data_IF_304901295311
#
_entry.id   IF_304901295311
#
_cell.length_a   1.000
_cell.length_b   1.000
_cell.length_c   1.000
_cell.angle_alpha   90.00
_cell.angle_beta   90.00
_cell.angle_gamma   90.00
#
_symmetry.space_group_name_H-M   'P 1'
#
loop_
_entity.id
_entity.type
_entity.pdbx_description
1 polymer ?
#
# COMPACT_ATOMS: atom_id res chain seq x y z
N UNK A 1 -17.28 5.51 56.92
CA UNK A 1 -17.11 5.05 55.49
C UNK A 1 -18.08 4.29 55.32
N UNK A 2 -19.26 4.39 54.47
CA UNK A 2 -20.19 3.93 53.98
C UNK A 2 -20.32 3.36 53.05
N UNK A 3 -20.84 1.89 53.16
CA UNK A 3 -20.48 0.45 52.19
C UNK A 3 -20.54 1.01 51.20
N UNK A 4 -21.14 1.96 50.44
CA UNK A 4 -20.76 1.97 49.06
C UNK A 4 -19.37 2.74 48.61
N UNK A 5 -18.77 3.49 49.68
CA UNK A 5 -17.68 3.98 49.52
C UNK A 5 -16.47 3.03 49.44
N UNK A 6 -16.72 1.99 50.43
CA UNK A 6 -15.67 1.22 50.41
C UNK A 6 -15.43 -0.35 49.18
N UNK A 7 -16.71 0.07 48.47
CA UNK A 7 -17.32 -0.52 47.32
C UNK A 7 -16.26 -0.08 46.33
N UNK A 8 -16.94 1.38 46.25
CA UNK A 8 -16.06 1.84 45.12
C UNK A 8 -14.53 1.99 45.00
N UNK A 9 -14.07 2.19 46.50
CA UNK A 9 -12.32 2.19 47.40
C UNK A 9 -12.25 0.57 46.48
N UNK A 10 -12.92 -0.36 46.63
CA UNK A 10 -12.15 -1.87 46.26
C UNK A 10 -12.43 -2.02 44.40
N UNK A 11 -13.34 -1.41 44.09
CA UNK A 11 -13.26 -1.73 42.74
C UNK A 11 -12.36 -0.65 41.80
N UNK A 12 -11.76 0.51 42.73
CA UNK A 12 -11.06 0.91 42.20
C UNK A 12 -9.61 0.44 42.62
N UNK A 13 -9.41 -0.16 43.52
CA UNK A 13 -8.18 -0.86 43.60
C UNK A 13 -7.79 -2.28 42.44
N UNK A 14 -9.03 -2.32 42.55
CA UNK A 14 -9.11 -4.31 41.31
C UNK A 14 -8.81 -3.55 39.99
N UNK A 15 -9.32 -2.45 39.60
CA UNK A 15 -8.95 -1.69 38.44
C UNK A 15 -7.60 -1.15 38.36
N UNK A 16 -6.70 -0.26 39.32
CA UNK A 16 -5.25 -0.57 39.44
C UNK A 16 -4.90 -1.72 39.35
N UNK A 17 -5.20 -3.04 40.04
CA UNK A 17 -4.48 -4.43 40.04
C UNK A 17 -4.26 -4.47 39.16
N UNK A 18 -6.09 -4.44 37.93
CA UNK A 18 -5.59 -5.31 36.36
C UNK A 18 -5.02 -4.39 35.24
N UNK A 19 -5.06 -2.99 35.96
CA UNK A 19 -3.67 -2.34 35.00
C UNK A 19 -1.90 -2.67 34.94
N UNK A 20 -2.08 -3.04 36.45
CA UNK A 20 -0.76 -3.40 36.85
C UNK A 20 -0.37 -4.92 35.75
N UNK A 21 -1.40 -5.79 36.25
CA UNK A 21 -1.22 -7.04 35.77
C UNK A 21 -1.67 -7.26 34.42
N UNK A 22 -2.37 -7.09 33.94
CA UNK A 22 -2.71 -6.78 32.10
C UNK A 22 -0.70 -6.93 31.78
N UNK A 23 -0.55 -7.83 31.10
CA UNK A 23 0.91 -7.73 30.11
C UNK A 23 0.52 -6.90 29.14
N UNK A 24 2.00 -6.29 29.35
CA UNK A 24 2.36 -4.80 28.75
C UNK A 24 1.73 -4.77 27.46
N UNK A 25 2.00 -5.86 26.41
CA UNK A 25 1.37 -5.88 25.29
C UNK A 25 0.06 -5.77 25.14
N UNK A 26 -0.92 -6.22 26.22
CA UNK A 26 -2.16 -6.05 25.94
C UNK A 26 -2.46 -4.47 26.41
N UNK A 27 -1.48 -3.70 26.70
CA UNK A 27 -1.63 -2.46 26.98
C UNK A 27 -1.81 -0.98 25.96
N UNK A 28 -2.58 -0.28 25.48
CA UNK A 28 -2.34 0.49 24.39
C UNK A 28 -1.60 1.09 25.13
N UNK A 29 -0.47 1.68 24.02
CA UNK A 29 0.82 2.15 24.18
C UNK A 29 0.63 3.75 24.73
N UNK A 30 0.02 4.17 23.34
CA UNK A 30 -0.61 5.37 23.01
C UNK A 30 -2.22 5.68 23.15
N UNK A 31 -2.76 7.05 23.44
CA UNK A 31 -4.14 7.46 23.43
C UNK A 31 -4.36 7.24 22.05
N UNK A 32 -3.54 7.13 20.94
CA UNK A 32 -3.78 7.29 19.60
C UNK A 32 -4.03 5.77 19.10
N UNK A 33 -3.56 4.57 19.52
CA UNK A 33 -4.09 3.27 19.32
C UNK A 33 -5.75 2.85 19.54
N UNK A 34 -6.10 4.40 20.45
CA UNK A 34 -7.72 4.28 21.10
C UNK A 34 -8.20 4.80 20.34
N UNK A 35 -7.63 6.20 20.02
CA UNK A 35 -8.38 7.20 19.25
C UNK A 35 -7.26 7.95 18.28
N UNK A 36 -8.36 7.90 17.25
CA UNK A 36 -7.53 8.15 16.04
C UNK A 36 -7.83 9.22 15.70
N UNK A 37 -8.09 10.54 16.12
CA UNK A 37 -8.74 11.79 16.28
C UNK A 37 -7.54 12.18 15.58
N UNK A 38 -6.43 12.54 15.83
CA UNK A 38 -5.10 13.14 15.29
C UNK A 38 -4.73 12.81 13.95
N UNK A 39 -5.19 11.43 13.86
CA UNK A 39 -4.53 10.96 11.92
C UNK A 39 -5.60 10.82 11.50
N UNK A 40 -7.20 11.01 12.00
CA UNK A 40 -8.12 11.87 11.44
C UNK A 40 -8.20 13.11 10.58
N UNK A 41 -7.56 14.17 11.76
CA UNK A 41 -7.25 14.89 11.65
C UNK A 41 -6.66 15.18 10.18
N UNK A 42 -5.15 14.76 10.02
CA UNK A 42 -4.46 14.84 8.96
C UNK A 42 -4.93 14.60 7.74
N UNK A 43 -5.84 13.53 7.48
CA UNK A 43 -6.29 12.92 6.71
C UNK A 43 -7.18 14.48 5.83
N UNK A 44 -8.53 14.12 6.93
CA UNK A 44 -9.49 15.18 6.72
C UNK A 44 -8.75 16.32 7.36
N UNK A 45 -8.53 17.22 5.89
CA UNK A 45 -7.85 18.59 6.62
C UNK A 45 -8.25 20.27 5.43
N UNK A 46 -9.04 19.61 4.63
CA UNK A 46 -9.81 20.65 3.71
C UNK A 46 -11.32 20.96 4.35
N UNK A 47 -11.57 21.84 3.98
CA UNK A 47 -12.84 22.97 4.33
C UNK A 47 -14.05 22.38 3.31
N UNK A 48 -14.56 22.76 3.32
CA UNK A 48 -15.92 22.84 2.04
C UNK A 48 -15.90 23.87 1.22
N UNK A 49 -14.89 24.76 1.94
CA UNK A 49 -14.64 26.43 0.84
C UNK A 49 -13.42 25.93 -0.19
N UNK A 50 -12.40 25.11 0.63
CA UNK A 50 -11.08 24.53 -0.14
C UNK A 50 -11.67 23.63 -1.55
N UNK A 51 -12.48 22.45 -0.77
CA UNK A 51 -13.22 21.42 -1.66
C UNK A 51 -13.79 22.43 -3.09
N UNK A 52 -14.47 23.23 -2.71
CA UNK A 52 -15.47 23.94 -3.45
C UNK A 52 -14.11 25.01 -4.43
N UNK A 53 -13.60 25.73 -4.26
CA UNK A 53 -12.24 26.42 -4.80
C UNK A 53 -11.52 25.39 -5.39
N UNK A 54 -11.28 23.89 -5.47
CA UNK A 54 -10.59 23.15 -5.87
C UNK A 54 -11.52 23.13 -7.59
N UNK A 55 -12.98 22.47 -7.26
CA UNK A 55 -13.94 21.98 -7.68
C UNK A 55 -14.00 22.84 -9.30
N UNK A 56 -14.20 24.45 -8.62
CA UNK A 56 -14.44 25.60 -9.12
C UNK A 56 -13.39 25.70 -10.96
N UNK A 57 -12.20 25.23 -10.34
CA UNK A 57 -11.39 24.75 -11.52
C UNK A 57 -11.81 24.67 -12.94
N UNK A 58 -12.63 23.49 -12.42
CA UNK A 58 -13.26 23.04 -13.93
C UNK A 58 -14.76 22.82 -13.89
N UNK A 59 -15.51 23.47 -12.91
CA UNK A 59 -16.95 23.56 -13.01
C UNK A 59 -17.04 25.34 -12.15
N UNK A 60 -17.03 26.15 -13.02
CA UNK A 60 -16.78 27.73 -12.46
C UNK A 60 -18.14 28.11 -11.72
N UNK A 61 -19.19 27.64 -12.31
CA UNK A 61 -20.75 27.86 -11.38
C UNK A 61 -21.08 27.13 -10.12
N UNK A 62 -20.01 26.00 -9.67
CA UNK A 62 -20.59 24.92 -8.79
C UNK A 62 -21.30 26.02 -7.83
N UNK A 63 -22.03 24.81 -7.11
CA UNK A 63 -23.13 25.51 -5.98
C UNK A 63 -23.02 24.70 -4.86
N UNK A 64 -23.33 25.27 -3.60
CA UNK A 64 -22.90 24.74 -2.62
C UNK A 64 -23.94 23.28 -2.53
N UNK A 65 -25.02 23.69 -2.83
CA UNK A 65 -26.19 22.16 -3.07
C UNK A 65 -25.89 21.39 -3.66
N UNK A 66 -24.57 21.27 -4.79
CA UNK A 66 -24.10 19.96 -5.44
C UNK A 66 -22.58 19.80 -4.51
N UNK A 67 -22.05 20.77 -3.84
CA UNK A 67 -21.38 20.47 -3.08
C UNK A 67 -21.68 19.15 -1.65
N UNK A 68 -22.72 19.45 -1.01
CA UNK A 68 -23.69 19.03 -0.07
C UNK A 68 -24.47 18.03 -0.55
N UNK A 69 -25.17 17.73 -1.67
CA UNK A 69 -25.08 16.29 -2.43
C UNK A 69 -24.09 15.29 -2.75
N UNK A 70 -22.97 15.77 -3.39
CA UNK A 70 -21.74 15.56 -3.31
C UNK A 70 -21.49 14.48 -2.23
N UNK A 71 -21.33 15.22 -1.24
CA UNK A 71 -21.00 14.95 -0.03
C UNK A 71 -22.29 13.72 0.91
N UNK A 72 -23.16 14.24 0.89
CA UNK A 72 -24.56 13.08 1.14
C UNK A 72 -24.56 12.06 0.52
N UNK A 73 -24.20 11.97 -0.91
CA UNK A 73 -23.89 10.70 -1.74
C UNK A 73 -22.53 9.91 -1.78
N UNK A 74 -21.53 10.20 -0.87
CA UNK A 74 -20.66 10.00 -0.23
C UNK A 74 -19.17 10.06 -1.76
N UNK A 75 -19.84 10.75 -2.58
CA UNK A 75 -18.13 11.31 -3.68
C UNK A 75 -17.54 11.96 -3.71
N UNK A 76 -17.51 12.94 -2.25
CA UNK A 76 -16.65 14.06 -1.28
C UNK A 76 -16.76 13.33 -0.28
N UNK A 77 -15.77 12.39 0.18
CA UNK A 77 -15.18 11.93 1.46
C UNK A 77 -15.26 12.94 2.39
N UNK A 78 -16.08 12.68 3.25
CA UNK A 78 -15.74 13.88 4.57
C UNK A 78 -16.38 13.07 6.03
N UNK A 79 -15.45 14.24 7.23
CA UNK A 79 -15.90 13.28 8.51
C UNK A 79 -16.00 14.43 9.71
N UNK A 80 -16.89 14.67 10.30
CA UNK A 80 -17.06 15.57 11.58
C UNK A 80 -15.71 15.57 12.25
N UNK A 81 -15.21 16.19 12.65
CA UNK A 81 -13.42 16.46 13.40
C UNK A 81 -14.23 17.78 14.23
N UNK A 82 -13.90 17.64 15.29
CA UNK A 82 -14.21 18.67 16.19
C UNK A 82 -15.44 19.78 15.99
N UNK A 83 -16.61 19.25 15.52
CA UNK A 83 -18.22 19.88 15.40
C UNK A 83 -17.84 21.00 14.11
N UNK A 84 -16.92 20.47 12.87
CA UNK A 84 -16.89 20.90 11.74
C UNK A 84 -16.93 19.76 11.04
N UNK A 85 -18.00 19.88 9.48
CA UNK A 85 -17.35 18.48 8.61
C UNK A 85 -16.28 18.86 7.72
N UNK A 86 -15.12 18.91 8.04
CA UNK A 86 -13.55 18.07 7.10
C UNK A 86 -14.24 17.41 6.29
N UNK A 87 -13.23 17.63 5.25
CA UNK A 87 -12.91 16.52 3.71
C UNK A 87 -11.79 16.02 3.75
N UNK A 88 -11.51 15.04 3.58
CA UNK A 88 -10.69 14.09 2.93
C UNK A 88 -9.20 14.86 1.70
N UNK A 89 -8.23 15.32 2.23
CA UNK A 89 -7.16 15.89 1.33
C UNK A 89 -7.79 15.68 -0.22
N UNK A 90 -8.09 14.72 -0.66
CA UNK A 90 -8.11 14.36 -2.02
C UNK A 90 -9.86 14.35 -2.34
N UNK A 91 -10.55 14.53 -1.99
CA UNK A 91 -11.98 14.71 -1.93
C UNK A 91 -12.53 15.48 -3.16
N UNK A 92 -11.84 16.48 -3.67
CA UNK A 92 -12.31 17.36 -5.14
C UNK A 92 -11.10 16.54 -5.76
N UNK A 93 -9.95 16.26 -6.06
CA UNK A 93 -9.81 15.50 -7.42
C UNK A 93 -9.80 14.05 -7.15
N UNK A 94 -10.13 13.45 -6.31
CA UNK A 94 -11.26 11.72 -6.15
C UNK A 94 -12.39 11.89 -6.99
N UNK A 95 -13.54 12.94 -6.50
CA UNK A 95 -14.75 13.70 -7.35
C UNK A 95 -14.66 13.48 -9.22
N UNK A 96 -13.27 14.00 -9.24
CA UNK A 96 -13.54 14.04 -11.33
C UNK A 96 -12.46 12.80 -11.59
N UNK A 97 -12.25 11.63 -10.76
CA UNK A 97 -11.42 10.28 -10.40
C UNK A 97 -12.65 9.20 -10.56
N UNK A 98 -13.91 9.26 -9.58
CA UNK A 98 -14.65 8.67 -9.70
C UNK A 98 -16.05 8.95 -10.11
N UNK A 99 -16.35 10.15 -10.93
CA UNK A 99 -17.76 10.31 -11.47
C UNK A 99 -17.02 10.20 -13.17
N UNK A 100 -17.50 9.54 -13.73
CA UNK A 100 -17.13 9.25 -15.39
C UNK A 100 -17.44 10.68 -16.08
N UNK A 101 -18.67 11.21 -16.22
CA UNK A 101 -18.51 12.52 -16.48
C UNK A 101 -17.62 14.02 -16.39
N UNK A 102 -17.40 13.86 -14.82
CA UNK A 102 -16.65 14.86 -14.18
C UNK A 102 -15.18 14.50 -14.97
N UNK A 103 -14.84 13.66 -14.74
CA UNK A 103 -13.52 12.79 -15.12
C UNK A 103 -13.07 13.63 -16.71
N UNK A 104 -14.18 12.87 -17.69
CA UNK A 104 -13.98 13.16 -18.77
C UNK A 104 -13.71 14.73 -19.07
N UNK A 105 -14.82 15.92 -18.29
CA UNK A 105 -14.78 17.40 -18.45
C UNK A 105 -13.06 17.77 -17.71
N UNK A 106 -12.71 17.03 -16.90
CA UNK A 106 -11.29 17.44 -16.46
C UNK A 106 -10.56 16.79 -17.25
N UNK A 107 -10.12 15.75 -18.02
CA UNK A 107 -9.26 15.61 -18.71
C UNK A 107 -9.56 16.00 -20.15
N UNK A 108 -10.78 17.01 -20.81
CA UNK A 108 -10.42 17.77 -21.69
C UNK A 108 -10.05 18.74 -21.50
N UNK A 109 -10.20 19.30 -20.46
CA UNK A 109 -9.48 21.08 -19.60
C UNK A 109 -8.03 20.77 -19.58
N UNK A 110 -7.43 19.84 -18.60
CA UNK A 110 -6.15 19.52 -19.14
C UNK A 110 -5.64 19.33 -20.12
N UNK A 111 -6.20 19.16 -21.16
CA UNK A 111 -5.33 19.04 -22.44
C UNK A 111 -4.93 17.18 -22.74
N UNK A 112 -5.58 16.42 -21.62
CA UNK A 112 -4.98 15.01 -21.80
C UNK A 112 -6.27 14.13 -23.25
N UNK A 113 -5.59 14.25 -23.78
CA UNK A 113 -5.81 13.17 -25.36
C UNK A 113 -6.01 11.86 -24.70
N UNK A 114 -6.64 11.17 -25.67
CA UNK A 114 -6.66 9.46 -25.63
C UNK A 114 -5.76 9.03 -25.39
N UNK A 115 -4.19 9.53 -25.44
CA UNK A 115 -3.20 8.64 -25.42
C UNK A 115 -2.82 8.16 -24.64
N UNK A 116 -1.60 7.62 -24.31
CA UNK A 116 -1.39 6.75 -23.39
C UNK A 116 -0.13 7.56 -22.65
N UNK A 117 -0.08 8.12 -21.58
CA UNK A 117 0.94 9.28 -21.08
C UNK A 117 1.34 8.13 -19.87
N UNK A 118 2.65 8.34 -19.01
CA UNK A 118 3.32 8.35 -17.68
C UNK A 118 3.83 6.77 -18.08
N UNK A 119 3.44 5.90 -17.03
CA UNK A 119 3.40 4.39 -17.47
C UNK A 119 3.37 3.62 -18.22
N UNK A 120 1.42 3.82 -18.78
CA UNK A 120 1.03 3.15 -19.50
C UNK A 120 1.93 3.27 -20.92
N UNK A 121 2.28 4.63 -21.50
CA UNK A 121 2.87 4.67 -22.89
C UNK A 121 4.34 3.58 -22.36
N UNK A 122 4.63 3.51 -21.30
CA UNK A 122 5.60 2.84 -21.17
C UNK A 122 5.51 1.47 -21.21
N UNK A 123 4.41 0.53 -20.87
CA UNK A 123 4.38 -0.49 -20.48
C UNK A 123 3.08 -1.19 -22.06
N UNK A 124 2.65 0.07 -22.58
CA UNK A 124 2.63 -0.38 -23.94
C UNK A 124 3.70 -1.33 -25.30
N UNK A 125 5.00 -0.33 -24.58
CA UNK A 125 6.28 -0.86 -25.10
C UNK A 125 6.54 -2.24 -24.97
N UNK A 126 7.03 -2.32 -23.56
CA UNK A 126 7.45 -3.04 -22.60
C UNK A 126 6.50 -4.39 -22.66
N UNK A 127 5.20 -4.63 -22.54
CA UNK A 127 4.35 -5.76 -22.59
C UNK A 127 4.55 -6.49 -23.49
N UNK A 128 4.46 -6.21 -24.83
CA UNK A 128 4.45 -7.20 -26.21
C UNK A 128 5.88 -7.60 -26.43
N UNK A 129 7.00 -6.59 -25.69
CA UNK A 129 8.45 -7.74 -26.08
C UNK A 129 8.66 -8.69 -24.84
N UNK A 130 8.17 -8.54 -23.76
CA UNK A 130 8.08 -9.46 -22.45
C UNK A 130 6.97 -10.66 -22.95
N UNK A 131 6.03 -10.55 -23.65
CA UNK A 131 4.73 -11.50 -24.12
C UNK A 131 6.29 -12.17 -25.30
N UNK A 132 6.62 -11.44 -26.18
CA UNK A 132 7.19 -12.03 -27.42
C UNK A 132 8.35 -12.94 -26.99
N UNK A 133 9.04 -12.44 -25.81
CA UNK A 133 10.21 -13.22 -24.96
C UNK A 133 10.07 -14.45 -24.25
N UNK A 134 9.02 -14.53 -23.64
CA UNK A 134 8.50 -15.33 -22.93
C UNK A 134 7.79 -16.75 -23.83
N UNK A 135 7.01 -16.28 -24.87
CA UNK A 135 6.39 -17.30 -25.80
C UNK A 135 7.44 -17.69 -26.86
N UNK A 136 8.35 -17.29 -27.08
CA UNK A 136 9.91 -17.53 -27.98
C UNK A 136 10.68 -18.80 -26.97
N UNK A 137 10.18 -19.03 -25.45
CA UNK A 137 10.69 -20.45 -24.38
C UNK A 137 12.08 -19.62 -24.02
N UNK A 138 12.01 -18.24 -24.31
CA UNK A 138 12.99 -17.75 -22.84
C UNK A 138 12.79 -17.34 -21.05
N UNK A 139 11.97 -18.19 -21.08
CA UNK A 139 11.50 -18.43 -19.23
C UNK A 139 10.45 -17.33 -19.18
N UNK A 140 9.45 -16.93 -18.28
CA UNK A 140 8.73 -16.71 -17.37
C UNK A 140 9.10 -15.20 -17.27
N UNK A 141 10.46 -14.99 -16.81
CA UNK A 141 10.93 -13.72 -16.40
C UNK A 141 12.20 -13.40 -17.18
N UNK A 142 11.63 -11.99 -17.80
CA UNK A 142 12.60 -11.48 -18.96
C UNK A 142 13.05 -10.03 -18.78
N UNK A 143 13.96 -9.43 -19.77
CA UNK A 143 13.66 -8.06 -20.05
C UNK A 143 14.14 -7.56 -18.59
N UNK A 144 15.45 -7.91 -18.44
CA UNK A 144 15.73 -6.74 -17.02
C UNK A 144 16.23 -5.42 -17.20
N UNK A 145 15.77 -4.95 -16.00
CA UNK A 145 16.37 -3.81 -15.96
C UNK A 145 17.60 -2.81 -14.80
N UNK A 146 18.26 -2.85 -14.94
CA UNK A 146 19.28 -1.89 -14.09
C UNK A 146 19.05 -0.96 -13.23
N UNK A 147 19.10 -0.86 -12.08
CA UNK A 147 18.44 0.62 -11.36
C UNK A 147 19.73 0.69 -10.43
N UNK A 148 19.46 2.17 -10.14
CA UNK A 148 19.84 2.54 -8.97
C UNK A 148 19.34 3.64 -7.95
N UNK A 149 19.15 3.43 -6.50
CA UNK A 149 17.83 4.02 -5.61
C UNK A 149 18.63 4.82 -5.26
N UNK A 150 18.35 6.11 -4.58
CA UNK A 150 18.51 6.60 -2.73
C UNK A 150 17.02 6.97 -2.66
N UNK A 151 17.51 6.13 -1.54
CA UNK A 151 15.83 6.17 -0.53
C UNK A 151 16.68 7.04 0.47
N UNK A 152 15.14 8.28 0.69
CA UNK A 152 15.84 9.22 2.02
C UNK A 152 14.37 9.42 3.10
N UNK A 153 14.97 9.43 4.22
CA UNK A 153 13.63 10.16 4.85
C UNK A 153 14.22 11.31 6.16
N UNK A 154 13.37 12.00 6.42
CA UNK A 154 13.92 14.09 6.60
C UNK A 154 12.70 14.16 7.98
N UNK A 155 13.44 13.85 8.94
CA UNK A 155 12.72 14.51 10.08
C UNK A 155 13.02 16.08 10.52
N UNK A 156 12.17 16.96 10.14
CA UNK A 156 12.43 17.97 10.58
C UNK A 156 12.95 18.89 11.98
N UNK A 157 13.63 19.34 11.49
CA UNK A 157 14.12 20.27 13.38
C UNK A 157 13.03 20.46 13.94
N UNK A 158 13.45 19.98 15.24
CA UNK A 158 12.50 20.71 16.87
C UNK A 158 11.30 19.50 16.50
N UNK A 159 10.87 18.87 16.22
CA UNK A 159 10.26 17.72 15.64
C UNK A 159 10.04 16.63 16.85
N UNK A 160 11.23 16.61 17.47
CA UNK A 160 11.22 15.62 19.10
C UNK A 160 12.60 16.82 19.50
N UNK A 161 12.92 16.43 20.99
CA UNK A 161 13.40 17.00 21.92
C UNK A 161 15.09 16.70 21.38
N UNK A 162 15.53 17.54 21.26
CA UNK A 162 17.52 17.54 21.16
C UNK A 162 17.84 16.61 21.89
N UNK A 163 18.76 15.13 21.71
CA UNK A 163 19.22 14.49 22.39
C UNK A 163 18.24 13.17 22.46
N UNK A 164 17.00 13.23 22.45
CA UNK A 164 16.60 12.45 21.81
C UNK A 164 16.93 11.08 20.65
N UNK A 165 16.96 10.00 20.99
CA UNK A 165 17.22 8.82 19.72
C UNK A 165 16.43 8.99 19.10
N UNK A 166 16.27 9.19 17.44
CA UNK A 166 15.60 9.12 16.06
C UNK A 166 16.25 7.69 15.74
N UNK A 167 15.21 6.91 15.58
CA UNK A 167 15.23 5.43 14.98
C UNK A 167 14.43 4.96 13.46
N UNK A 168 15.16 5.15 12.34
CA UNK A 168 14.55 4.63 11.02
C UNK A 168 14.69 3.85 10.28
N UNK A 169 13.71 3.21 9.64
CA UNK A 169 13.69 1.99 8.91
C UNK A 169 13.49 2.26 7.91
N UNK A 170 14.22 2.36 6.42
CA UNK A 170 14.17 2.33 5.21
C UNK A 170 13.58 1.29 4.55
N UNK A 171 12.91 1.44 3.50
CA UNK A 171 12.41 0.03 2.70
C UNK A 171 13.68 -0.31 1.95
N UNK A 172 14.01 -1.80 1.93
CA UNK A 172 15.24 -2.09 1.35
C UNK A 172 14.72 -3.43 0.45
N UNK A 173 15.34 -3.64 -1.04
CA UNK A 173 15.11 -5.05 -1.32
C UNK A 173 15.15 -6.15 -0.87
N UNK A 174 13.85 -6.76 -1.29
CA UNK A 174 13.75 -7.99 -0.74
C UNK A 174 14.87 -9.20 -1.91
N UNK A 175 15.30 -9.65 -1.08
CA UNK A 175 16.02 -11.13 -1.92
C UNK A 175 15.44 -12.53 -1.96
N UNK A 176 14.25 -12.50 -1.61
CA UNK A 176 13.61 -13.72 -2.03
C UNK A 176 13.08 -13.71 -3.24
N UNK A 177 12.70 -12.81 -3.69
CA UNK A 177 11.94 -12.69 -5.35
C UNK A 177 12.97 -12.89 -6.40
N UNK A 178 12.07 -14.08 -7.32
CA UNK A 178 12.65 -14.34 -8.29
C UNK A 178 13.12 -13.21 -9.48
N UNK A 179 12.80 -12.28 -9.56
CA UNK A 179 12.79 -10.96 -10.73
C UNK A 179 13.59 -9.99 -9.97
N UNK A 180 13.69 -10.21 -9.35
CA UNK A 180 14.64 -8.92 -8.74
C UNK A 180 16.18 -9.85 -7.95
N UNK A 181 16.97 -9.45 -8.73
CA UNK A 181 18.47 -9.88 -8.64
C UNK A 181 19.51 -8.68 -8.54
N UNK A 182 21.00 -8.78 -8.60
CA UNK A 182 21.80 -8.17 -8.25
C UNK A 182 21.72 -7.45 -7.16
N UNK A 183 21.44 -7.46 -6.26
CA UNK A 183 20.96 -6.57 -5.25
C UNK A 183 22.53 -5.87 -4.60
N UNK A 184 22.38 -4.93 -4.83
CA UNK A 184 24.23 -4.52 -4.23
C UNK A 184 23.97 -3.42 -3.57
N UNK A 185 24.70 -2.93 -2.11
CA UNK A 185 24.37 -2.45 -1.10
C UNK A 185 24.99 -1.34 -1.72
N UNK A 186 25.20 -0.22 -1.50
CA UNK A 186 26.49 1.01 -2.39
C UNK A 186 26.45 1.87 -0.92
N UNK A 187 26.04 2.44 0.20
CA UNK A 187 26.32 2.92 1.25
C UNK A 187 24.81 3.25 2.02
N UNK A 188 24.94 4.12 2.67
CA UNK A 188 23.42 4.34 3.63
C UNK A 188 24.34 5.57 5.06
N UNK A 189 23.77 6.32 5.20
CA UNK A 189 24.37 7.31 5.74
C UNK A 189 22.98 8.43 6.45
N UNK A 190 23.73 9.59 7.23
CA UNK A 190 22.59 10.28 7.93
C UNK A 190 23.23 11.85 7.79
N UNK A 191 22.57 12.88 7.38
CA UNK A 191 22.83 14.13 7.08
C UNK A 191 24.05 13.99 5.79
N UNK A 192 24.36 13.29 5.21
CA UNK A 192 25.06 12.83 3.94
C UNK A 192 26.52 12.29 4.19
N UNK A 193 26.20 11.72 5.47
CA UNK A 193 27.94 11.11 6.27
C UNK A 193 27.33 9.74 5.84
N UNK A 194 28.40 8.67 5.15
CA UNK A 194 27.64 7.24 4.97
C UNK A 194 28.52 6.93 6.58
N UNK A 195 27.63 6.23 6.86
CA UNK A 195 27.67 5.30 8.39
C UNK A 195 28.67 4.42 8.34
N UNK A 196 29.54 3.65 9.17
CA UNK A 196 30.26 2.46 8.91
C UNK A 196 29.05 1.14 9.10
N UNK A 197 29.77 0.33 8.98
CA UNK A 197 28.23 -1.20 8.65
C UNK A 197 28.34 -1.95 9.99
N UNK A 198 28.60 -1.51 11.38
CA UNK A 198 28.02 -1.75 12.61
C UNK A 198 27.03 -0.78 13.11
N UNK A 199 27.11 0.16 11.93
CA UNK A 199 25.52 1.19 12.66
C UNK A 199 24.28 0.86 11.52
N UNK A 200 24.64 0.20 10.90
CA UNK A 200 23.42 -0.41 9.65
C UNK A 200 22.92 -1.94 10.55
N UNK A 201 21.65 -1.47 10.26
CA UNK A 201 21.34 -3.21 10.26
C UNK A 201 20.21 -3.65 9.74
N UNK A 202 20.04 -4.51 8.56
CA UNK A 202 19.58 -4.88 7.43
C UNK A 202 18.70 -6.22 8.64
N UNK A 203 17.12 -6.10 7.92
CA UNK A 203 16.22 -6.68 8.78
C UNK A 203 16.86 -8.01 8.40
N UNK A 204 16.05 -9.14 9.10
CA UNK A 204 16.54 -10.59 8.92
C UNK A 204 15.68 -11.05 7.46
N UNK A 205 16.09 -11.64 6.79
CA UNK A 205 15.37 -11.99 5.38
C UNK A 205 14.27 -12.76 5.80
N UNK A 206 13.80 -13.53 6.89
CA UNK A 206 12.95 -14.09 7.01
C UNK A 206 11.57 -12.55 7.17
N UNK A 207 11.75 -11.97 7.56
CA UNK A 207 11.09 -10.54 7.27
C UNK A 207 10.19 -10.46 6.56
N UNK A 208 9.07 -9.68 6.91
CA UNK A 208 8.08 -9.40 5.73
C UNK A 208 8.46 -8.29 5.17
N UNK A 209 8.59 -7.68 5.95
CA UNK A 209 8.98 -6.10 5.76
C UNK A 209 10.86 -5.71 5.64
N UNK A 210 11.43 -6.07 4.15
CA UNK A 210 12.60 -5.88 4.01
C UNK A 210 13.48 -4.48 4.03
N UNK A 211 13.76 -4.37 5.20
CA UNK A 211 14.12 -2.65 5.68
C UNK A 211 15.85 -2.49 6.33
N UNK A 212 16.26 -1.36 5.79
CA UNK A 212 17.68 -0.82 6.22
C UNK A 212 16.97 -0.09 7.77
N UNK A 213 17.97 -0.41 9.11
CA UNK A 213 17.68 0.32 10.23
C UNK A 213 18.65 1.32 10.50
N UNK A 214 18.64 2.22 10.32
CA UNK A 214 19.62 3.15 11.41
C UNK A 214 19.04 3.94 12.68
N UNK A 215 19.88 4.84 13.58
CA UNK A 215 20.04 5.62 14.72
C UNK A 215 20.60 6.58 14.45
N UNK A 216 20.15 7.93 15.33
CA UNK A 216 21.07 8.82 15.71
C UNK A 216 20.07 9.57 16.85
N UNK A 217 20.93 10.58 17.28
CA UNK A 217 20.67 11.53 18.38
C UNK A 217 20.10 13.14 17.58
N UNK A 218 18.90 13.37 18.09
CA UNK A 218 18.16 14.50 17.47
C UNK A 218 19.07 15.34 17.87
N UNK A 219 18.93 16.21 16.77
CA UNK A 219 19.91 17.86 17.31
C UNK A 219 18.86 19.15 17.30
N UNK A 220 19.43 20.29 17.25
CA UNK A 220 18.53 21.45 17.47
C UNK A 220 19.18 23.10 16.05
N UNK A 221 19.67 22.03 15.68
CA UNK A 221 20.17 22.98 14.47
C UNK A 221 20.02 22.78 12.80
N UNK A 222 19.52 21.77 12.45
CA UNK A 222 18.98 21.23 11.24
C UNK A 222 18.55 20.15 11.37
N UNK A 223 17.65 19.29 10.33
CA UNK A 223 16.73 18.36 9.79
C UNK A 223 17.82 17.18 9.68
N UNK A 224 17.65 15.76 10.44
CA UNK A 224 18.01 14.94 10.09
C UNK A 224 17.23 14.05 9.51
N UNK A 225 18.43 13.64 7.98
CA UNK A 225 18.22 13.04 6.93
C UNK A 225 18.92 11.58 6.75
N UNK A 226 17.65 10.48 7.12
CA UNK A 226 18.50 8.78 6.72
C UNK A 226 18.45 8.80 5.40
N UNK A 227 19.41 7.98 4.74
CA UNK A 227 19.68 7.73 3.57
C UNK A 227 20.33 6.27 3.60
N UNK A 228 19.35 5.95 2.35
CA UNK A 228 20.72 4.43 1.84
C UNK A 228 20.58 4.93 0.21
N UNK A 229 21.50 4.27 -0.41
CA UNK A 229 21.37 4.03 -1.88
C UNK A 229 22.29 2.30 -2.02
N UNK A 230 21.27 1.36 -3.62
CA UNK A 230 21.55 0.09 -3.72
C UNK A 230 21.25 0.31 -5.33
N UNK A 231 21.88 -0.26 -5.95
CA UNK A 231 21.57 -1.45 -7.43
C UNK A 231 20.87 -2.35 -7.20
N UNK A 232 20.09 -2.35 -8.12
CA UNK A 232 19.27 -3.85 -8.33
C UNK A 232 18.74 -4.26 -9.87
N UNK A 233 18.58 -5.22 -10.31
CA UNK A 233 17.83 -6.00 -11.42
C UNK A 233 16.63 -5.92 -11.52
N UNK A 234 15.63 -5.29 -12.22
CA UNK A 234 14.19 -6.51 -11.76
C UNK A 234 14.16 -6.26 -13.31
N UNK A 235 13.22 -7.57 -13.03
CA UNK A 235 13.08 -8.36 -14.68
C UNK A 235 11.23 -8.07 -14.58
N UNK A 236 11.26 -7.98 -15.86
CA UNK A 236 9.22 -8.40 -16.66
C UNK A 236 9.22 -9.41 -16.28
N UNK A 237 7.44 -10.44 -15.60
CA UNK A 237 7.36 -11.35 -15.36
C UNK A 237 6.81 -11.88 -16.13
N UNK A 238 5.65 -13.15 -16.82
CA UNK A 238 4.78 -13.45 -17.17
C UNK A 238 4.50 -14.57 -17.50
N UNK A 239 3.23 -14.95 -17.19
CA UNK A 239 2.97 -16.26 -16.99
C UNK A 239 1.60 -16.46 -17.80
N UNK A 240 1.62 -17.06 -19.13
CA UNK A 240 0.09 -17.48 -19.74
C UNK A 240 -0.45 -18.69 -19.17
N UNK A 241 -1.33 -17.98 -18.32
CA UNK A 241 -2.22 -19.41 -17.85
C UNK A 241 -3.33 -19.91 -18.79
N UNK A 242 -3.02 -20.98 -18.99
CA UNK A 242 -4.45 -21.98 -19.34
C UNK A 242 -4.71 -22.51 -18.47
N UNK A 243 -6.26 -22.15 -18.26
CA UNK A 243 -6.98 -22.45 -17.02
C UNK A 243 -6.99 -24.24 -17.71
N UNK A 244 -7.57 -24.46 -18.37
CA UNK A 244 -7.50 -26.25 -18.51
C UNK A 244 -6.53 -27.09 -17.79
N UNK A 245 -5.25 -26.27 -17.77
CA UNK A 245 -3.86 -27.01 -16.81
C UNK A 245 -3.36 -26.61 -15.74
N UNK A 246 -4.77 -25.58 -15.56
CA UNK A 246 -4.42 -25.52 -13.46
C UNK A 246 -5.37 -26.73 -13.03
N UNK A 247 -3.96 -27.33 -12.22
CA UNK A 247 -4.63 -28.61 -11.31
C UNK A 247 -5.20 -28.13 -9.97
N UNK A 248 -5.94 -29.16 -9.75
CA UNK A 248 -6.39 -28.82 -8.11
C UNK A 248 -5.44 -28.72 -6.96
N UNK A 249 -5.78 -28.25 -5.82
CA UNK A 249 -4.62 -27.78 -4.80
C UNK A 249 -4.43 -29.02 -4.04
N UNK A 250 -3.65 -28.66 -3.59
CA UNK A 250 -3.33 -29.97 -2.07
C UNK A 250 -3.90 -28.90 -0.74
N UNK A 251 -4.92 -29.13 -0.48
CA UNK A 251 -5.50 -28.65 0.89
C UNK A 251 -4.71 -28.84 2.20
N UNK A 252 -3.68 -30.06 2.36
CA UNK A 252 -3.12 -30.54 3.59
C UNK A 252 -2.09 -29.60 3.63
N UNK A 253 -1.39 -29.02 2.47
CA UNK A 253 -0.45 -27.98 2.62
C UNK A 253 -0.36 -26.83 3.34
N UNK A 254 0.40 -26.35 4.06
CA UNK A 254 0.51 -25.49 5.58
C UNK A 254 0.35 -23.85 4.70
N UNK A 255 1.27 -24.04 3.83
CA UNK A 255 1.12 -22.62 2.54
C UNK A 255 -0.40 -22.47 2.19
N UNK A 256 -0.67 -23.36 1.75
CA UNK A 256 -2.06 -23.31 1.27
C UNK A 256 -3.18 -22.85 2.17
N UNK A 257 -3.07 -23.74 3.00
CA UNK A 257 -4.28 -23.07 4.35
C UNK A 257 -3.52 -21.96 5.23
N UNK A 258 -2.25 -20.96 5.21
CA UNK A 258 -2.12 -20.01 5.47
C UNK A 258 -2.41 -18.98 4.60
N UNK A 259 -2.38 -18.97 3.09
CA UNK A 259 -2.90 -18.18 2.42
C UNK A 259 -4.12 -18.31 1.45
N UNK A 260 -4.93 -18.74 2.71
CA UNK A 260 -6.87 -19.04 1.84
C UNK A 260 -7.03 -18.45 3.10
N UNK A 261 -6.36 -18.83 4.73
CA UNK A 261 -6.92 -18.44 5.59
C UNK A 261 -7.49 -16.59 5.86
N UNK A 262 -8.76 -16.38 6.62
CA UNK A 262 -8.63 -14.97 7.04
C UNK A 262 -7.19 -14.36 7.94
N UNK A 263 -7.25 -13.22 7.96
CA UNK A 263 -6.27 -12.56 8.64
C UNK A 263 -6.47 -11.22 9.19
N UNK A 264 -6.93 -11.19 10.45
CA UNK A 264 -7.38 -9.48 10.45
C UNK A 264 -5.29 -8.55 10.29
N UNK A 265 -6.29 -7.53 9.89
CA UNK A 265 -7.63 -6.53 10.20
C UNK A 265 -8.23 -6.75 8.78
N UNK A 266 -7.79 -7.14 7.56
CA UNK A 266 -7.93 -6.33 6.75
C UNK A 266 -8.55 -7.71 5.37
N UNK A 267 -8.40 -9.17 5.86
CA UNK A 267 -8.45 -9.82 5.14
C UNK A 267 -9.77 -10.69 6.03
N UNK A 268 -10.86 -10.43 6.14
CA UNK A 268 -12.24 -11.19 6.70
C UNK A 268 -13.25 -11.31 5.73
N UNK A 269 -13.71 -12.58 5.78
CA UNK A 269 -14.61 -12.88 4.80
C UNK A 269 -16.31 -12.35 5.67
N UNK A 270 -16.47 -11.60 5.68
CA UNK A 270 -17.64 -10.89 6.04
C UNK A 270 -18.59 -11.45 5.18
N UNK A 271 -20.07 -11.37 5.51
CA UNK A 271 -21.05 -11.84 4.67
C UNK A 271 -21.46 -10.83 3.16
N UNK A 272 -20.84 -9.84 3.23
CA UNK A 272 -21.10 -8.88 1.50
C UNK A 272 -19.90 -9.68 1.01
N UNK A 273 -18.64 -9.93 1.72
CA UNK A 273 -17.30 -10.44 0.33
C UNK A 273 -17.80 -11.65 0.00
N UNK A 274 -18.35 -12.18 1.28
CA UNK A 274 -19.07 -13.98 0.67
C UNK A 274 -19.89 -13.87 -0.69
N UNK A 275 -20.80 -13.00 -0.18
CA UNK A 275 -22.40 -13.01 -1.23
C UNK A 275 -21.77 -12.55 -2.24
N UNK A 276 -20.50 -11.06 -2.59
CA UNK A 276 -20.47 -11.05 -3.89
C UNK A 276 -18.80 -11.90 -4.57
N UNK A 277 -18.29 -12.43 -3.84
CA UNK A 277 -17.23 -13.72 -4.59
C UNK A 277 -17.85 -14.52 -5.37
N UNK A 278 -19.16 -15.55 -4.33
CA UNK A 278 -20.26 -16.71 -4.57
C UNK A 278 -21.35 -15.85 -5.98
N UNK A 279 -21.62 -14.55 -6.20
CA UNK A 279 -22.19 -14.16 -7.43
C UNK A 279 -21.60 -14.32 -8.35
N UNK A 280 -20.08 -13.30 -7.88
CA UNK A 280 -19.36 -13.18 -8.87
C UNK A 280 -18.64 -14.80 -10.51
N UNK A 281 -18.84 -16.01 -9.25
CA UNK A 281 -18.14 -17.23 -9.23
C UNK A 281 -19.17 -18.37 -9.95
N UNK A 282 -20.20 -17.99 -9.45
CA UNK A 282 -21.46 -19.10 -9.65
C UNK A 282 -21.32 -19.87 -11.11
N UNK A 283 -21.19 -21.01 -11.02
CA UNK A 283 -20.81 -21.71 -12.23
C UNK A 283 -19.55 -21.79 -12.40
N UNK A 284 -18.80 -21.49 -11.71
CA UNK A 284 -17.13 -21.16 -12.08
C UNK A 284 -16.69 -22.15 -11.16
N UNK A 285 -15.92 -23.56 -11.21
CA UNK A 285 -15.10 -24.49 -10.58
C UNK A 285 -13.02 -23.71 -10.71
N UNK A 286 -13.44 -23.43 -11.95
CA UNK A 286 -11.66 -22.94 -12.04
C UNK A 286 -11.18 -22.32 -11.58
N UNK A 287 -10.20 -22.30 -10.00
CA UNK A 287 -9.36 -21.40 -9.46
C UNK A 287 -9.56 -20.28 -10.54
N UNK A 288 -8.40 -20.20 -11.50
CA UNK A 288 -8.10 -18.87 -12.28
C UNK A 288 -9.53 -18.40 -12.88
N UNK A 289 -10.29 -19.01 -13.48
CA UNK A 289 -11.70 -18.07 -14.16
C UNK A 289 -12.38 -17.39 -12.87
N UNK A 290 -12.34 -18.31 -11.87
CA UNK A 290 -12.77 -17.14 -10.43
C UNK A 290 -12.53 -15.76 -10.07
N UNK A 291 -10.44 -16.16 -10.13
CA UNK A 291 -9.91 -14.71 -9.96
C UNK A 291 -10.28 -13.63 -11.22
N UNK A 292 -9.89 -14.13 -12.56
CA UNK A 292 -10.49 -13.56 -13.58
C UNK A 292 -11.81 -12.70 -13.34
N UNK A 293 -12.94 -13.49 -13.02
CA UNK A 293 -14.15 -13.04 -12.76
C UNK A 293 -13.97 -11.99 -11.16
N UNK A 294 -13.75 -11.93 -10.53
CA UNK A 294 -13.02 -10.84 -9.82
C UNK A 294 -12.31 -9.75 -10.09
N UNK A 295 -10.94 -9.98 -10.63
CA UNK A 295 -10.45 -8.99 -11.34
C UNK A 295 -11.29 -7.97 -12.23
N UNK A 296 -12.05 -9.00 -12.90
CA UNK A 296 -12.81 -8.07 -14.40
C UNK A 296 -14.12 -7.32 -13.41
N UNK A 297 -14.24 -7.62 -12.40
CA UNK A 297 -15.48 -6.82 -11.33
C UNK A 297 -14.94 -5.60 -10.76
N UNK A 298 -13.49 -6.20 -10.56
CA UNK A 298 -12.87 -4.70 -9.69
C UNK A 298 -12.58 -3.94 -10.72
N UNK A 299 -11.79 -4.45 -11.84
CA UNK A 299 -11.89 -2.96 -12.81
C UNK A 299 -12.95 -2.35 -13.36
N UNK A 300 -13.80 -2.83 -13.61
CA UNK A 300 -15.10 -2.49 -14.39
C UNK A 300 -15.63 -1.58 -12.94
N UNK A 301 -15.91 -1.76 -11.46
CA UNK A 301 -16.63 -1.22 -10.65
C UNK A 301 -15.59 -0.52 -9.65
N UNK A 302 -14.25 -0.34 -9.09
CA UNK A 302 -13.79 0.09 -8.63
C UNK A 302 -12.15 1.18 -9.04
N UNK A 303 -13.27 2.02 -9.32
CA UNK A 303 -12.27 3.18 -10.37
C UNK A 303 -11.28 3.51 -8.92
N UNK A 304 -9.88 3.68 -9.99
CA UNK A 304 -9.01 4.27 -8.75
C UNK A 304 -8.87 5.87 -8.27
N UNK A 305 -8.82 6.06 -6.88
CA UNK A 305 -9.14 6.76 -6.36
C UNK A 305 -7.79 7.33 -4.86
N UNK A 306 -7.39 8.34 -4.53
CA UNK A 306 -6.96 8.53 -3.43
C UNK A 306 -6.95 7.65 -2.36
N UNK A 307 -6.20 7.26 -1.88
CA UNK A 307 -7.11 6.70 -0.05
C UNK A 307 -6.31 7.48 0.96
N UNK A 308 -7.33 7.92 1.84
CA UNK A 308 -6.80 8.01 3.02
C UNK A 308 -5.67 6.86 3.90
N UNK A 309 -4.86 7.61 4.90
CA UNK A 309 -4.06 6.09 5.46
C UNK A 309 -4.56 5.36 6.21
N UNK A 310 -4.08 4.09 5.69
CA UNK A 310 -4.66 2.96 5.97
C UNK A 310 -4.94 2.23 7.69
N UNK A 311 -4.00 2.84 8.28
CA UNK A 311 -4.37 3.16 9.65
C UNK A 311 -5.44 3.62 10.49
N UNK A 312 -6.31 4.68 9.28
CA UNK A 312 -7.80 5.27 9.82
C UNK A 312 -8.63 3.89 9.56
N UNK A 313 -8.39 3.09 8.77
CA UNK A 313 -9.34 2.40 7.58
C UNK A 313 -9.21 0.57 8.86
N UNK A 314 -10.62 0.38 9.13
CA UNK A 314 -10.75 -0.87 10.53
C UNK A 314 -10.97 -1.93 9.74
N UNK A 315 -11.58 -1.84 8.15
CA UNK A 315 -11.73 -3.05 7.42
C UNK A 315 -11.53 -2.47 5.93
N UNK A 316 -10.36 -2.56 5.00
CA UNK A 316 -9.83 -1.72 3.87
C UNK A 316 -11.11 -2.69 3.01
N UNK A 317 -11.78 -4.06 2.29
CA UNK A 317 -12.41 -4.41 1.92
C UNK A 317 -13.50 -4.18 1.71
N UNK A 318 -13.82 -3.99 2.98
CA UNK A 318 -15.36 -3.51 3.23
C UNK A 318 -15.36 -2.08 2.92
N UNK A 319 -14.92 -0.92 3.29
CA UNK A 319 -14.86 0.15 2.87
C UNK A 319 -14.67 0.58 1.59
N UNK A 320 -13.79 -0.16 0.93
CA UNK A 320 -13.74 -0.35 -0.68
C UNK A 320 -15.05 -0.72 -1.66
N UNK A 321 -15.77 -1.32 -1.15
CA UNK A 321 -17.20 -2.16 -0.84
C UNK A 321 -18.32 -0.94 -1.02
N UNK A 322 -17.81 -0.15 0.25
CA UNK A 322 -19.05 0.85 0.46
C UNK A 322 -18.30 2.23 -0.09
N UNK A 323 -17.50 2.69 -0.50
CA UNK A 323 -17.52 3.73 -1.03
C UNK A 323 -16.99 4.04 -2.58
N UNK A 324 -16.69 2.26 -3.31
CA UNK A 324 -17.02 2.00 -4.44
C UNK A 324 -15.83 2.39 -5.82
N UNK A 325 -14.89 3.01 -4.38
CA UNK A 325 -13.40 2.91 -5.30
C UNK A 325 -12.00 2.68 -4.54
N UNK A 326 -11.06 3.21 -4.74
CA UNK A 326 -10.06 2.25 -3.86
C UNK A 326 -8.57 2.82 -4.20
N UNK A 327 -7.96 2.94 -3.87
CA UNK A 327 -5.67 2.75 -4.50
C UNK A 327 -5.38 1.37 -5.00
N UNK A 328 -4.31 1.48 -5.19
CA UNK A 328 -3.52 -0.25 -5.23
C UNK A 328 -3.62 -0.82 -4.33
N UNK A 329 -3.45 -0.60 -2.83
CA UNK A 329 -3.86 -1.43 -1.80
C UNK A 329 -5.08 -1.81 -1.54
N UNK A 330 -5.90 -0.90 -1.74
CA UNK A 330 -7.47 -1.21 -1.31
C UNK A 330 -7.77 -1.55 -2.51
N UNK A 331 -7.86 -1.88 -3.68
CA UNK A 331 -8.47 -2.98 -4.53
C UNK A 331 -7.31 -4.50 -4.52
N UNK A 332 -6.05 -3.65 -4.04
CA UNK A 332 -5.03 -5.21 -4.38
C UNK A 332 -5.66 -6.54 -3.03
N UNK A 333 -6.34 -5.51 -1.98
CA UNK A 333 -6.79 -6.36 -0.34
C UNK A 333 -8.28 -6.99 -0.57
N UNK A 334 -9.21 -6.13 -1.48
CA UNK A 334 -10.68 -6.55 -2.02
C UNK A 334 -10.38 -8.11 -2.79
N UNK A 335 -9.56 -7.97 -3.98
CA UNK A 335 -9.11 -9.24 -4.54
C UNK A 335 -8.30 -10.29 -3.71
N UNK A 336 -7.62 -10.11 -3.35
CA UNK A 336 -6.95 -11.17 -2.53
C UNK A 336 -7.73 -11.87 -0.97
N UNK A 337 -9.04 -11.00 -0.66
CA UNK A 337 -9.83 -11.29 0.43
C UNK A 337 -11.43 -12.27 -0.12
N UNK A 338 -11.66 -12.00 -1.57
CA UNK A 338 -12.47 -12.63 -2.36
C UNK A 338 -11.70 -13.71 -3.01
N UNK A 339 -10.41 -13.93 -3.34
CA UNK A 339 -9.74 -15.25 -3.59
C UNK A 339 -9.24 -16.03 -2.75
N UNK A 340 -9.20 -15.37 -1.17
CA UNK A 340 -8.91 -16.78 -0.08
C UNK A 340 -10.17 -17.26 -0.16
N UNK A 341 -11.34 -16.64 0.27
CA UNK A 341 -12.57 -17.34 0.44
C UNK A 341 -13.17 -18.03 -0.71
N UNK A 342 -12.53 -18.26 -1.96
CA UNK A 342 -12.67 -18.92 -2.61
C UNK A 342 -12.18 -19.94 -2.57
N UNK A 343 -10.65 -20.40 -1.52
CA UNK A 343 -9.56 -21.18 -1.61
C UNK A 343 -8.54 -20.87 -2.85
N UNK A 344 -8.38 -19.77 -3.20
CA UNK A 344 -7.77 -19.29 -4.10
C UNK A 344 -6.52 -18.51 -3.36
N UNK A 345 -5.08 -19.51 -2.73
CA UNK A 345 -4.50 -18.86 -2.37
C UNK A 345 -3.25 -17.33 -2.31
N UNK A 346 -3.40 -16.34 -1.74
CA UNK A 346 -3.44 -15.01 -2.40
C UNK A 346 -2.37 -14.12 -1.11
N UNK A 347 -1.49 -14.15 -1.65
CA UNK A 347 -0.32 -13.00 -0.44
C UNK A 347 0.20 -11.87 -1.57
N UNK A 348 0.08 -10.89 -0.35
CA UNK A 348 0.60 -9.32 -0.85
C UNK A 348 2.10 -9.03 -1.32
N UNK A 349 2.14 -8.67 -2.39
CA UNK A 349 3.36 -7.86 -2.24
C UNK A 349 3.42 -5.97 -2.66
N UNK A 350 3.97 -5.57 -2.24
CA UNK A 350 4.25 -3.63 -2.48
C UNK A 350 5.73 -3.01 -2.40
N UNK A 351 5.73 -2.27 -2.68
CA UNK A 351 7.13 -1.34 -2.60
C UNK A 351 6.80 -0.47 -3.64
N UNK A 352 7.90 -0.48 -4.90
CA UNK A 352 7.81 1.03 -5.36
C UNK A 352 7.69 0.64 -7.26
N UNK A 353 6.40 1.86 -8.02
CA UNK A 353 6.15 1.91 -9.07
C UNK A 353 7.79 2.81 -9.38
N UNK A 354 8.51 2.54 -10.79
CA UNK A 354 9.46 2.84 -11.01
C UNK A 354 10.02 3.27 -12.44
N UNK A 355 8.72 3.50 -13.02
CA UNK A 355 8.75 4.07 -14.43
C UNK A 355 9.62 5.07 -14.55
N UNK A 356 10.00 5.25 -15.82
CA UNK A 356 10.37 6.38 -16.48
C UNK A 356 9.79 7.31 -16.41
N UNK A 357 9.97 8.91 -15.51
CA UNK A 357 8.92 9.83 -15.43
C UNK A 357 7.85 9.84 -14.92
N UNK A 358 7.63 8.22 -14.10
CA UNK A 358 5.88 8.37 -14.21
C UNK A 358 6.47 7.38 -12.51
N UNK A 359 6.90 7.81 -11.16
CA UNK A 359 7.03 7.13 -10.07
C UNK A 359 6.19 7.14 -9.09
N UNK A 360 6.05 5.97 -8.64
CA UNK A 360 5.26 6.39 -7.35
C UNK A 360 5.40 5.22 -6.16
N UNK A 361 4.74 5.11 -4.94
CA UNK A 361 4.13 3.77 -4.36
C UNK A 361 3.07 3.12 -4.67
N UNK A 362 3.58 1.45 -4.72
CA UNK A 362 2.93 0.93 -5.52
C UNK A 362 2.00 -0.78 -4.88
N UNK A 363 1.28 -0.94 -5.08
CA UNK A 363 0.71 -2.41 -3.77
C UNK A 363 0.34 -3.44 -5.19
N UNK A 364 0.40 -4.66 -5.16
CA UNK A 364 0.07 -5.77 -5.81
C UNK A 364 -0.04 -6.91 -5.03
N UNK A 365 0.04 -7.85 -5.62
CA UNK A 365 -0.19 -9.48 -5.30
C UNK A 365 0.33 -10.47 -5.89
N UNK A 366 0.37 -11.95 -5.22
CA UNK A 366 0.83 -12.93 -5.77
C UNK A 366 -0.63 -13.89 -5.84
N UNK A 367 -0.79 -14.60 -7.14
CA UNK A 367 -2.22 -15.50 -6.74
C UNK A 367 -1.21 -16.96 -6.97
N UNK A 368 -1.52 -17.89 -6.56
CA UNK A 368 -1.26 -19.47 -6.55
C UNK A 368 -2.03 -20.06 -7.72
N UNK A 369 -1.59 -20.49 -8.41
CA UNK A 369 -2.19 -21.45 -8.98
C UNK A 369 -1.50 -23.19 -9.53
N UNK A 370 -2.26 -23.99 -8.81
CA UNK A 370 -1.89 -25.60 -8.69
C UNK A 370 -0.87 -25.80 -10.19
N UNK A 371 0.60 -25.93 -10.35
CA UNK A 371 1.13 -26.44 -11.96
C UNK A 371 1.82 -24.94 -12.50
N UNK A 372 1.92 -23.51 -12.01
CA UNK A 372 2.12 -22.80 -12.47
C UNK A 372 2.87 -22.01 -10.90
N UNK A 373 2.51 -22.04 -9.86
CA UNK A 373 3.37 -22.25 -8.54
C UNK A 373 2.70 -19.94 -8.30
N UNK A 374 3.30 -19.29 -7.92
CA UNK A 374 3.26 -18.36 -7.19
C UNK A 374 3.07 -17.53 -8.71
N UNK A 375 2.11 -16.73 -8.87
CA UNK A 375 2.19 -15.36 -10.12
C UNK A 375 1.95 -13.94 -9.45
N UNK A 376 2.41 -13.23 -10.44
CA UNK A 376 1.93 -11.94 -10.08
C UNK A 376 0.80 -11.00 -10.46
N UNK A 377 0.33 -10.98 -9.91
CA UNK A 377 -1.08 -9.80 -9.97
C UNK A 377 -1.73 -8.37 -9.57
N UNK A 378 -1.59 -7.40 -10.49
CA UNK A 378 -1.40 -6.05 -10.45
C UNK A 378 -2.88 -5.37 -10.83
N UNK A 379 -3.78 -5.70 -9.72
CA UNK A 379 -5.22 -5.12 -9.95
C UNK A 379 -5.54 -3.90 -9.92
N UNK A 380 -4.42 -2.58 -9.70
CA UNK A 380 -4.83 -1.50 -10.10
C UNK A 380 -4.37 -0.76 -11.90
N UNK A 381 -3.76 -1.56 -12.35
CA UNK A 381 -3.12 -1.40 -13.42
C UNK A 381 -4.63 -2.33 -14.50
N UNK A 382 -5.21 -3.28 -13.82
CA UNK A 382 -6.24 -3.30 -14.80
C UNK A 382 -6.17 -4.02 -15.85
N UNK A 383 -7.31 -3.78 -16.86
CA UNK A 383 -7.52 -4.72 -18.17
C UNK A 383 -6.62 -3.69 -19.14
N UNK A 384 -6.06 -3.65 -19.65
CA UNK A 384 -5.51 -2.76 -20.35
C UNK A 384 -5.53 -2.98 -22.06
N UNK A 385 -5.63 -1.92 -22.99
CA UNK A 385 -5.69 -2.20 -24.42
C UNK A 385 -4.57 -2.46 -25.37
N UNK A 386 -3.57 -2.58 -24.57
CA UNK A 386 -2.34 -3.25 -24.89
C UNK A 386 -1.44 -4.53 -24.78
N UNK A 387 -2.84 -4.54 -23.19
CA UNK A 387 -1.95 -6.29 -22.64
C UNK A 387 -3.22 -7.15 -22.80
N UNK A 388 -4.60 -6.72 -22.42
CA UNK A 388 -5.65 -7.05 -21.94
C UNK A 388 -5.18 -7.61 -20.39
N UNK A 389 -5.20 -8.87 -20.01
CA UNK A 389 -5.02 -9.17 -18.85
C UNK A 389 -3.66 -9.93 -18.55
N UNK A 390 -2.84 -9.01 -19.20
CA UNK A 390 -1.70 -9.24 -18.72
C UNK A 390 -1.47 -8.94 -17.24
N UNK A 391 -1.60 -8.18 -16.59
CA UNK A 391 -1.38 -7.88 -15.15
C UNK A 391 -2.10 -8.62 -14.53
N UNK A 392 -3.21 -9.77 -14.75
CA UNK A 392 -3.64 -10.99 -13.76
C UNK A 392 -2.60 -12.32 -14.50
N UNK A 393 -1.58 -12.63 -14.01
CA UNK A 393 -0.32 -13.39 -14.23
C UNK A 393 0.96 -12.86 -14.61
N UNK A 394 0.99 -11.06 -14.92
CA UNK A 394 2.04 -10.96 -15.17
C UNK A 394 3.05 -9.30 -14.04
N UNK A 395 3.78 -8.81 -14.68
CA UNK A 395 4.33 -7.75 -14.32
C UNK A 395 5.22 -7.20 -14.92
N UNK A 396 5.12 -5.89 -14.84
CA UNK A 396 6.25 -4.96 -15.81
C UNK A 396 7.86 -5.17 -14.91
N UNK A 397 8.75 -4.75 -15.99
CA UNK A 397 10.04 -4.57 -15.05
C UNK A 397 10.53 -3.73 -14.33
N UNK A 398 9.90 -2.42 -13.66
CA UNK A 398 10.21 -0.99 -13.57
C UNK A 398 9.24 -0.87 -11.82
N UNK A 399 9.63 -2.30 -11.54
CA UNK A 399 8.98 -2.47 -9.77
C UNK A 399 10.50 -3.06 -9.01
N UNK A 400 10.16 -2.37 -7.40
CA UNK A 400 10.86 -2.86 -6.21
C UNK A 400 9.95 -3.35 -5.60
N UNK A 401 9.75 -4.80 -4.85
CA UNK A 401 9.57 -5.32 -4.27
C UNK A 401 10.42 -5.09 -2.70
N UNK A 402 9.54 -4.65 -1.50
CA UNK A 402 10.00 -4.76 -0.59
C UNK A 402 9.14 -5.01 0.59
N UNK A 403 7.98 -5.83 0.04
CA UNK A 403 7.09 -6.24 1.19
C UNK A 403 6.69 -7.43 0.60
N UNK A 404 6.48 -8.80 1.02
CA UNK A 404 5.86 -9.64 0.56
C UNK A 404 4.87 -10.66 1.69
N UNK A 405 4.78 -9.85 2.38
CA UNK A 405 3.33 -9.52 3.39
C UNK A 405 2.57 -8.19 4.23
N UNK A 406 1.92 -7.91 4.62
CA UNK A 406 1.18 -7.32 5.08
C UNK A 406 0.98 -7.34 6.79
N UNK A 407 1.36 -5.95 7.64
CA UNK A 407 0.92 -6.20 9.08
C UNK A 407 1.50 -6.73 9.77
N UNK A 408 3.03 -6.99 9.30
CA UNK A 408 4.24 -7.70 10.27
C UNK A 408 4.94 -6.84 10.55
N UNK A 409 5.49 -7.42 11.73
CA UNK A 409 6.97 -6.91 12.60
C UNK A 409 7.90 -6.59 11.87
N UNK A 410 8.44 -5.43 12.65
CA UNK A 410 10.52 -5.27 11.95
C UNK A 410 11.09 -6.28 12.37
N UNK A 411 12.27 -6.13 11.61
CA UNK A 411 13.87 -6.39 12.85
C UNK A 411 14.88 -5.64 12.02
N UNK A 412 15.58 -4.58 13.54
CA UNK A 412 15.04 -4.54 14.66
C UNK A 412 13.75 -4.13 14.89
N UNK A 413 12.57 -4.84 15.92
CA UNK A 413 11.31 -4.62 16.13
C UNK A 413 11.30 -3.18 16.83
N UNK A 414 10.60 -2.29 16.17
CA UNK A 414 10.00 -1.06 16.52
C UNK A 414 9.28 -1.21 18.10
N UNK A 415 9.46 0.07 18.93
CA UNK A 415 9.35 -0.16 20.42
C UNK A 415 7.38 0.55 20.73
N UNK A 416 7.67 1.48 19.46
CA UNK A 416 5.96 2.10 19.19
C UNK A 416 5.13 1.40 18.18
N UNK A 417 3.85 1.74 17.80
CA UNK A 417 3.06 1.15 16.62
C UNK A 417 3.35 1.70 15.79
N UNK A 418 3.16 1.07 14.50
CA UNK A 418 3.28 1.36 12.90
C UNK A 418 2.55 3.28 12.50
N UNK A 419 3.75 3.44 11.63
CA UNK A 419 2.35 4.73 11.20
C UNK A 419 1.27 4.16 10.38
N UNK A 420 1.81 3.48 9.08
CA UNK A 420 1.34 2.29 8.51
C UNK A 420 1.10 0.48 9.29
N UNK A 421 0.06 -0.13 9.30
CA UNK A 421 -0.53 -0.68 9.79
C UNK A 421 -0.42 -2.42 8.67
N UNK A 422 -0.69 -1.66 7.56
CA UNK A 422 -0.41 -2.75 6.20
C UNK A 422 0.78 -2.81 5.54
N UNK A 423 1.33 -1.58 5.27
CA UNK A 423 2.41 -1.67 4.45
C UNK A 423 3.83 -1.04 4.80
N UNK A 424 4.79 -1.00 4.00
CA UNK A 424 5.54 -0.33 4.25
C UNK A 424 6.88 0.37 2.98
N UNK A 425 6.81 1.20 2.74
CA UNK A 425 6.92 1.60 1.18
C UNK A 425 7.28 2.89 1.85
N UNK A 426 7.29 3.51 2.72
CA UNK A 426 7.60 5.19 2.96
C UNK A 426 8.75 5.26 3.91
N UNK A 427 9.31 4.03 4.44
CA UNK A 427 9.74 3.82 6.06
C UNK A 427 9.03 3.98 6.98
N UNK A 428 9.64 4.24 8.34
CA UNK A 428 9.08 4.43 9.91
C UNK A 428 9.87 5.39 10.49
N UNK A 429 9.70 5.92 11.37
CA UNK A 429 10.33 6.51 11.93
C UNK A 429 9.92 6.53 13.60
N UNK A 430 10.71 6.00 14.61
CA UNK A 430 10.10 6.75 16.19
C UNK A 430 11.47 7.46 17.10
N UNK A 431 11.29 7.97 18.19
CA UNK A 431 11.95 8.48 18.81
C UNK A 431 11.59 8.04 20.28
N UNK A 432 12.79 8.74 21.13
CA UNK A 432 12.31 7.71 22.52
C UNK A 432 11.18 8.16 23.10
N UNK A 433 10.16 9.04 22.87
CA UNK A 433 8.94 9.56 23.66
C UNK A 433 8.15 8.73 22.47
N UNK A 434 7.67 8.52 21.79
CA UNK A 434 6.90 7.54 20.50
C UNK A 434 7.07 7.29 18.88
N UNK A 435 6.04 7.04 18.40
CA UNK A 435 6.52 6.83 16.92
C UNK A 435 5.96 8.45 16.59
N UNK A 436 6.71 8.60 15.24
CA UNK A 436 6.16 9.92 14.48
C UNK A 436 5.52 9.48 13.38
N UNK A 437 4.23 10.07 13.19
CA UNK A 437 3.59 10.20 11.78
C UNK A 437 3.63 10.50 10.86
N UNK A 438 3.13 10.64 9.38
CA UNK A 438 3.49 10.54 8.41
C UNK A 438 3.13 12.03 8.28
N UNK A 439 2.91 13.21 9.04
CA UNK A 439 2.88 14.44 9.04
C UNK A 439 4.30 15.11 9.34
N UNK A 440 5.01 14.12 10.50
CA UNK A 440 6.20 14.68 11.17
C UNK A 440 7.68 14.24 10.11
N UNK A 441 7.64 13.49 9.49
CA UNK A 441 8.56 13.42 8.31
C UNK A 441 8.36 13.09 7.21
N UNK A 442 9.17 13.43 5.70
CA UNK A 442 8.99 13.47 4.34
C UNK A 442 10.11 12.19 4.14
N UNK A 443 9.36 11.48 3.01
CA UNK A 443 10.44 10.51 2.01
C UNK A 443 10.81 11.13 0.66
N UNK A 444 11.81 10.56 0.22
CA UNK A 444 11.85 10.91 -0.99
C UNK A 444 12.66 10.06 -1.27
N UNK A 445 13.06 9.13 -2.74
CA UNK A 445 13.49 8.39 -3.75
C UNK A 445 14.09 9.04 -5.32
N UNK A 446 15.22 8.39 -5.54
CA UNK A 446 15.93 9.00 -6.77
C UNK A 446 15.87 8.14 -7.45
N UNK A 447 16.02 7.85 -8.95
CA UNK A 447 16.38 6.77 -9.38
C UNK A 447 17.10 7.24 -10.78
N UNK A 448 18.08 6.18 -11.24
CA UNK A 448 19.25 6.31 -11.62
C UNK A 448 19.00 5.07 -12.77
N UNK A 449 18.73 4.85 -13.96
CA UNK A 449 18.33 4.27 -14.95
C UNK A 449 19.37 3.44 -15.66
N UNK A 450 20.64 2.50 -15.56
CA UNK A 450 21.44 2.03 -15.72
C UNK A 450 21.49 1.26 -16.45
N UNK A 451 20.48 0.41 -17.23
CA UNK A 451 20.09 -0.13 -18.64
C UNK A 451 20.13 0.98 -19.47
N UNK A 452 19.97 0.79 -21.14
CA UNK A 452 19.81 1.67 -22.45
C UNK A 452 18.41 1.43 -22.09
N UNK A 453 17.94 2.48 -22.61
CA UNK A 453 16.41 3.09 -22.53
C UNK A 453 15.91 2.08 -24.24
N UNK A 454 14.42 2.09 -23.80
CA UNK A 454 13.80 1.13 -24.49
C UNK A 454 13.90 2.22 -25.87
N UNK A 455 14.11 1.06 -27.18
CA UNK A 455 13.86 1.15 -28.32
C UNK A 455 12.73 2.24 -28.44
N UNK A 456 13.67 3.77 -29.49
CA UNK A 456 12.21 4.66 -29.55
C UNK A 456 11.12 3.94 -30.68
#
# INVERSE_FOLDING_TARGET
MKRSEIILWIMVAVALAANIWLPKHLRPRYSWERDLSQRYAVDFDKTAADVKDYISRYIPDVTDEQIQAWTESGKLESKEIGRRTMYFRNAGPNLFRIVPDLKTLKDSIDGKGDGLDGHRAIDAKVIPLIREDVLSGKGSIVLPKRMRVRFSVTVPVNTVKAGSTLRCWLPYPRQDVARQTDIKFIEAGIDSIALPGDKIIFSDPSCAHSSLYMETKANRYHDITFYEVFEYTSSGEWHPIDSETVKSYNTENTEYQEYTSEREQHVIFTDRIKALADSLSEGIENPFLQAKAFYTWIDANIPWASAREYSTIENIPEYVLSVKHGDCGQKTLLLMTMCRYKGIPARWQSGLMMHPGDKNLHDWCELYFEGYGWVPVDQSFGITPYGGYYYLGGIDPYRLVVNNDFGRAFSPEKKYPRSDTVDFQRGEVEWDGGNLYYNQWSYRFEIEYLSPSLPK
#
